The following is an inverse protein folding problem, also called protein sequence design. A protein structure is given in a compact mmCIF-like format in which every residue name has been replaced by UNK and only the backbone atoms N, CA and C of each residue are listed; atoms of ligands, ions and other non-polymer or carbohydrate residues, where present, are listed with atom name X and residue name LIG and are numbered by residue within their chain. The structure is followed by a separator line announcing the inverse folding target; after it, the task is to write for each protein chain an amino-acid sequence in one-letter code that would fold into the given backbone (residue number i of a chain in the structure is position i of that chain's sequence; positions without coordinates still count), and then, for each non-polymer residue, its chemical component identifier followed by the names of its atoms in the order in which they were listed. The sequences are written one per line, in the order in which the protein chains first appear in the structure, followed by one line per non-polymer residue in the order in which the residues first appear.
data_IF_682668412123
#
_entry.id   IF_682668412123
#
_cell.length_a   1.000
_cell.length_b   1.000
_cell.length_c   1.000
_cell.angle_alpha   90.00
_cell.angle_beta   90.00
_cell.angle_gamma   90.00
#
_symmetry.space_group_name_H-M   'P 1'
#
loop_
_entity.id
_entity.type
_entity.pdbx_description
1 polymer ?
#
# COMPACT_ATOMS: atom_id res chain seq x y z
N UNK A 1 27.28 0.26 -32.40
CA UNK A 1 26.13 -0.54 -32.58
C UNK A 1 25.48 0.22 -30.72
N UNK A 2 24.31 0.46 -30.84
CA UNK A 2 23.52 0.89 -29.63
C UNK A 2 23.48 -0.17 -28.91
N UNK A 3 23.39 -0.10 -27.30
CA UNK A 3 22.20 -1.48 -26.36
C UNK A 3 21.13 -0.54 -26.25
N UNK A 4 20.53 0.16 -27.17
CA UNK A 4 19.56 0.72 -26.20
C UNK A 4 18.20 0.10 -27.37
N UNK A 5 18.12 -1.35 -27.62
CA UNK A 5 16.97 -2.21 -27.96
C UNK A 5 16.99 -3.40 -27.01
N UNK A 6 16.12 -3.08 -25.55
CA UNK A 6 15.91 -4.38 -25.40
C UNK A 6 14.93 -4.10 -23.91
N UNK A 7 14.75 -2.72 -23.74
CA UNK A 7 13.40 -2.76 -22.32
C UNK A 7 11.67 -2.79 -23.08
N UNK A 8 12.01 -3.32 -24.23
CA UNK A 8 10.46 -3.20 -24.84
C UNK A 8 9.94 -5.14 -24.90
N UNK A 9 10.19 -5.67 -24.49
CA UNK A 9 10.00 -6.67 -24.33
C UNK A 9 9.21 -7.90 -22.75
N UNK A 10 8.89 -6.11 -22.09
CA UNK A 10 8.21 -6.80 -21.02
C UNK A 10 6.57 -6.69 -21.17
N UNK A 11 5.85 -7.94 -21.95
CA UNK A 11 4.58 -7.95 -21.89
C UNK A 11 3.49 -7.59 -20.80
N UNK A 12 3.10 -6.56 -20.73
CA UNK A 12 2.65 -6.25 -19.58
C UNK A 12 1.53 -6.97 -20.10
N UNK A 13 0.49 -7.83 -18.94
CA UNK A 13 -0.54 -8.09 -19.21
C UNK A 13 -1.60 -7.45 -18.84
N UNK A 14 -3.21 -7.95 -18.88
CA UNK A 14 -4.30 -7.17 -19.04
C UNK A 14 -4.58 -6.97 -17.51
N UNK A 15 -3.70 -8.15 -16.93
CA UNK A 15 -4.05 -8.01 -15.35
C UNK A 15 -3.88 -7.16 -14.72
N UNK A 16 -3.86 -6.51 -13.49
CA UNK A 16 -3.51 -5.95 -12.32
C UNK A 16 -3.55 -5.78 -11.22
N UNK A 17 -2.74 -5.94 -10.10
CA UNK A 17 -2.85 -6.18 -8.90
C UNK A 17 -2.87 -4.69 -7.97
N UNK A 18 -4.00 -4.85 -7.10
CA UNK A 18 -3.71 -3.71 -5.71
C UNK A 18 -2.81 -3.80 -4.66
N UNK A 19 -1.52 -3.23 -4.64
CA UNK A 19 -0.57 -3.34 -3.64
C UNK A 19 -0.91 -2.24 -2.40
N UNK A 20 -1.28 -2.92 -1.35
CA UNK A 20 -1.20 -2.14 0.10
C UNK A 20 0.50 -2.00 0.79
N UNK A 21 0.40 -1.02 0.86
CA UNK A 21 2.27 -0.70 1.75
C UNK A 21 1.59 0.00 3.12
N UNK A 22 1.82 -1.53 4.42
CA UNK A 22 1.31 0.00 5.94
C UNK A 22 3.45 -0.51 6.18
N UNK A 23 3.58 1.15 6.49
CA UNK A 23 4.55 1.19 7.66
C UNK A 23 4.28 2.14 8.70
N UNK A 24 4.65 1.64 9.58
CA UNK A 24 4.20 1.31 10.76
C UNK A 24 5.96 2.15 11.70
N UNK A 25 5.97 3.51 12.13
CA UNK A 25 7.31 3.86 13.02
C UNK A 25 6.54 4.08 14.42
N UNK A 26 7.84 4.13 15.39
CA UNK A 26 7.53 4.25 16.41
C UNK A 26 8.55 4.82 17.40
N UNK A 27 8.67 5.44 18.64
CA UNK A 27 9.73 6.36 18.98
C UNK A 27 10.60 5.11 19.62
N UNK A 28 10.28 3.94 20.26
CA UNK A 28 10.48 2.87 20.79
C UNK A 28 10.54 1.73 20.20
N UNK A 29 10.53 1.41 18.94
CA UNK A 29 10.65 -0.07 18.08
C UNK A 29 11.04 0.46 16.69
N UNK A 30 12.04 -0.51 16.49
CA UNK A 30 12.03 -0.75 14.61
C UNK A 30 10.73 -0.31 13.80
N UNK A 31 11.36 0.26 12.74
CA UNK A 31 10.21 0.30 11.68
C UNK A 31 9.69 -1.31 11.35
N UNK A 32 8.55 -1.28 10.84
CA UNK A 32 7.61 -2.06 10.57
C UNK A 32 7.00 -1.94 9.12
N UNK A 33 7.27 -2.91 8.28
CA UNK A 33 6.95 -2.52 6.62
C UNK A 33 6.59 -4.19 6.57
N UNK A 34 5.32 -3.61 5.53
CA UNK A 34 4.57 -5.21 5.26
C UNK A 34 4.12 -4.64 4.18
N UNK A 35 3.31 -5.73 3.01
CA UNK A 35 3.36 -5.53 2.04
C UNK A 35 1.95 -6.50 1.55
N UNK A 36 0.69 -6.17 1.10
CA UNK A 36 -0.34 -6.68 0.63
C UNK A 36 -1.00 -6.38 -0.40
N UNK A 37 -1.26 -7.74 -1.40
CA UNK A 37 -1.74 -7.68 -2.44
C UNK A 37 -2.95 -7.79 -2.57
N UNK A 38 -3.86 -7.48 -3.34
CA UNK A 38 -4.90 -7.32 -3.98
C UNK A 38 -5.32 -7.61 -5.27
N UNK A 39 -6.79 -9.07 -5.56
CA UNK A 39 -6.49 -9.09 -7.52
C UNK A 39 -7.47 -7.96 -7.63
N UNK A 40 -7.98 -7.25 -7.08
CA UNK A 40 -8.45 -5.26 -7.01
C UNK A 40 -8.34 -4.43 -6.13
N UNK A 41 -8.35 -3.00 -7.11
CA UNK A 41 -8.59 -2.06 -5.72
C UNK A 41 -9.73 -1.75 -5.29
N UNK A 42 -10.85 -2.52 -5.65
CA UNK A 42 -12.42 -2.43 -4.49
C UNK A 42 -12.18 -3.28 -3.42
N UNK A 43 -11.24 -4.43 -3.68
CA UNK A 43 -10.94 -5.08 -2.53
C UNK A 43 -10.17 -5.06 -1.93
N UNK A 44 -8.72 -4.12 -1.97
CA UNK A 44 -7.79 -3.96 -1.38
C UNK A 44 -8.28 -2.37 -0.91
N UNK A 45 -8.73 -1.31 -1.00
CA UNK A 45 -9.67 -0.47 -0.46
C UNK A 45 -10.86 -0.39 0.87
N UNK A 46 -11.41 -1.87 0.60
CA UNK A 46 -12.28 -2.56 1.36
C UNK A 46 -11.81 -2.74 2.90
N UNK A 47 -10.40 -3.48 2.02
CA UNK A 47 -9.24 -3.70 3.63
C UNK A 47 -8.91 -2.99 4.48
N UNK A 48 -8.07 -1.54 3.21
CA UNK A 48 -7.63 -0.40 4.00
C UNK A 48 -8.55 0.24 4.92
N UNK A 49 -9.74 0.44 4.38
CA UNK A 49 -10.91 0.90 5.23
C UNK A 49 -11.52 0.29 6.47
N UNK A 50 -11.53 -0.86 6.61
CA UNK A 50 -11.47 -1.65 7.59
C UNK A 50 -10.77 -2.15 8.54
N UNK A 51 -8.96 -1.72 7.92
CA UNK A 51 -7.87 -1.82 8.75
C UNK A 51 -7.54 -0.54 9.44
N UNK A 52 -7.91 1.10 8.83
CA UNK A 52 -8.21 1.74 9.35
C UNK A 52 -8.91 2.19 10.71
N UNK A 53 -10.25 1.63 10.62
CA UNK A 53 -11.54 1.86 11.61
C UNK A 53 -10.61 1.03 12.84
N UNK A 54 -10.57 -0.64 12.30
CA UNK A 54 -9.70 -0.78 13.35
C UNK A 54 -9.02 -0.18 14.23
N UNK A 55 -7.75 0.37 13.55
CA UNK A 55 -6.70 1.13 14.75
C UNK A 55 -7.52 2.69 14.75
N UNK A 56 -8.36 3.13 14.51
CA UNK A 56 -8.89 4.62 15.07
C UNK A 56 -10.25 3.72 16.03
N UNK A 57 -10.54 2.53 16.22
CA UNK A 57 -10.84 2.38 18.01
C UNK A 57 -9.87 1.85 18.73
N UNK A 58 -8.69 1.47 17.97
CA UNK A 58 -7.20 1.09 19.19
C UNK A 58 -7.06 2.26 19.36
N UNK A 59 -7.61 3.82 19.40
CA UNK A 59 -7.41 5.02 20.19
C UNK A 59 -6.26 5.43 18.69
N UNK A 60 -6.13 5.26 18.03
CA UNK A 60 -5.39 6.07 16.79
C UNK A 60 -6.17 7.26 16.54
N UNK A 61 -5.71 8.83 15.69
CA UNK A 61 -6.52 9.61 15.24
C UNK A 61 -6.29 8.99 13.58
N UNK A 62 -7.31 8.76 12.67
CA UNK A 62 -7.19 8.79 11.40
C UNK A 62 -7.16 10.34 11.01
N UNK A 63 -6.23 10.52 9.85
CA UNK A 63 -6.18 11.27 9.05
C UNK A 63 -6.00 10.72 7.43
N UNK A 64 -7.67 10.25 6.46
CA UNK A 64 -7.86 9.78 5.51
C UNK A 64 -7.28 11.36 4.62
N UNK A 65 -6.11 11.26 3.88
CA UNK A 65 -5.54 11.98 2.97
C UNK A 65 -6.85 11.57 1.36
N UNK A 66 -7.01 10.38 0.81
CA UNK A 66 -7.50 10.64 -0.07
C UNK A 66 -8.10 8.67 0.06
N UNK A 67 -8.56 7.99 -0.68
CA UNK A 67 -9.03 6.66 -0.97
C UNK A 67 -7.85 5.77 -0.59
N UNK A 68 -6.83 6.10 -1.31
CA UNK A 68 -5.49 4.99 -1.40
C UNK A 68 -4.64 5.64 -0.20
N UNK A 69 -5.24 6.51 0.71
CA UNK A 69 -3.42 7.20 1.50
C UNK A 69 -4.35 7.60 2.80
N UNK A 70 -3.62 6.74 4.07
CA UNK A 70 -3.96 6.79 5.56
C UNK A 70 -3.29 7.42 6.29
N UNK A 71 -3.45 8.07 6.98
CA UNK A 71 -2.35 8.28 7.93
C UNK A 71 -2.87 8.12 9.28
N UNK A 72 -2.16 7.34 10.32
CA UNK A 72 -3.25 6.93 11.75
C UNK A 72 -1.75 7.21 12.64
N UNK A 73 -2.13 8.19 13.76
CA UNK A 73 -1.31 8.86 14.96
C UNK A 73 -1.92 8.18 16.03
N UNK A 74 -1.61 7.70 16.93
CA UNK A 74 -1.68 7.61 18.54
C UNK A 74 -1.12 8.47 19.24
N UNK A 75 0.05 9.13 18.99
CA UNK A 75 1.56 10.06 19.83
C UNK A 75 2.44 9.29 20.12
N UNK A 76 2.35 7.95 20.03
CA UNK A 76 3.58 7.39 20.21
C UNK A 76 4.16 6.23 19.20
N UNK A 77 3.35 6.06 18.23
CA UNK A 77 2.78 5.50 17.03
C UNK A 77 2.55 6.05 15.70
N UNK A 78 3.26 6.31 14.72
CA UNK A 78 2.53 6.32 13.49
C UNK A 78 2.36 5.86 11.99
N UNK A 79 1.11 4.87 11.41
CA UNK A 79 0.86 4.08 10.90
C UNK A 79 0.76 5.08 9.56
N UNK A 80 1.63 4.59 8.42
CA UNK A 80 0.46 5.23 7.23
C UNK A 80 0.56 3.49 6.37
N UNK A 81 -0.83 3.78 5.84
CA UNK A 81 -1.20 3.03 4.79
C UNK A 81 -1.33 3.68 3.25
N UNK A 82 -0.86 2.84 2.18
CA UNK A 82 -0.95 3.69 0.85
C UNK A 82 -1.37 2.48 0.18
N UNK A 83 -2.43 2.61 -0.91
CA UNK A 83 -2.66 1.51 -1.93
C UNK A 83 -2.16 1.84 -3.15
N UNK A 84 -1.81 1.50 -4.38
CA UNK A 84 -1.37 1.38 -5.10
C UNK A 84 -1.87 -0.17 -6.11
N UNK A 85 -2.19 0.89 -7.23
CA UNK A 85 -2.51 -0.30 -8.59
C UNK A 85 -1.23 -0.34 -9.51
N UNK A 86 -0.91 -1.80 -9.13
CA UNK A 86 0.00 -2.21 -10.19
C UNK A 86 0.02 -3.08 -11.08
N UNK A 87 0.61 -2.94 -12.47
CA UNK A 87 0.59 -3.89 -13.64
C UNK A 87 1.25 -5.53 -13.11
N UNK A 88 0.73 -6.51 -13.83
CA UNK A 88 1.42 -7.63 -13.46
C UNK A 88 1.91 -8.03 -15.17
N UNK A 89 3.46 -8.03 -15.11
CA UNK A 89 3.75 -8.50 -16.38
C UNK A 89 4.70 -9.74 -16.46
N UNK A 90 4.26 -10.37 -17.80
CA UNK A 90 4.77 -11.55 -18.08
C UNK A 90 5.92 -12.10 -17.78
N UNK A 91 6.70 -13.04 -17.44
CA UNK A 91 8.24 -13.38 -17.01
C UNK A 91 8.66 -13.26 -18.67
#
# INVERSE_FOLDING_TARGET
MSLMQNTSNINKTNQSVYLITLVRRSADRPMYLDHMIYESAAAGQKFMNNLAAAFERAGYRLSKNDADHYQLDNGLDKISLTGTSQSVFED
#
